data_IF_921554054950
#
_entry.id   IF_921554054950
#
_cell.length_a   1.000
_cell.length_b   1.000
_cell.length_c   1.000
_cell.angle_alpha   90.00
_cell.angle_beta   90.00
_cell.angle_gamma   90.00
#
_symmetry.space_group_name_H-M   'P 1'
#
loop_
_entity.id
_entity.type
_entity.pdbx_description
1 polymer ?
#
# COMPACT_ATOMS: atom_id res chain seq x y z
N UNK A 1 29.89 -19.69 6.72
CA UNK A 1 28.78 -18.98 7.32
C UNK A 1 28.36 -19.31 8.35
N UNK A 2 29.34 -18.61 9.61
CA UNK A 2 29.25 -18.34 10.86
C UNK A 2 27.89 -17.64 11.65
N UNK A 3 27.09 -18.26 12.22
CA UNK A 3 26.03 -17.87 13.22
C UNK A 3 26.53 -18.32 14.73
N UNK A 4 26.92 -16.45 14.95
CA UNK A 4 27.15 -16.42 16.45
C UNK A 4 26.47 -15.71 17.16
N UNK A 5 25.45 -16.14 17.89
CA UNK A 5 24.55 -14.86 18.97
C UNK A 5 25.54 -15.08 20.09
N UNK A 6 25.91 -13.82 20.79
CA UNK A 6 26.07 -13.40 22.33
C UNK A 6 24.58 -12.42 22.27
N UNK A 7 23.97 -13.29 23.30
CA UNK A 7 23.13 -12.59 23.89
C UNK A 7 23.71 -10.86 24.34
N UNK A 8 23.43 -10.24 23.04
CA UNK A 8 24.26 -8.39 23.88
C UNK A 8 23.44 -7.77 23.39
N UNK A 9 22.10 -6.91 24.63
CA UNK A 9 21.22 -6.13 23.71
C UNK A 9 21.84 -5.18 22.88
N UNK A 10 20.56 -4.55 21.80
CA UNK A 10 20.67 -3.60 21.02
C UNK A 10 20.65 -2.30 21.48
N UNK A 11 22.25 -1.75 22.07
CA UNK A 11 22.25 -0.68 22.63
C UNK A 11 22.21 0.38 21.83
N UNK A 12 22.16 0.45 20.83
CA UNK A 12 22.17 1.46 19.30
C UNK A 12 20.68 1.45 18.94
N UNK A 13 20.26 2.40 19.12
CA UNK A 13 18.51 2.82 18.72
C UNK A 13 19.09 3.58 17.35
N UNK A 14 20.18 3.80 16.53
CA UNK A 14 20.57 4.66 15.84
C UNK A 14 21.49 4.28 14.81
N UNK A 15 22.11 4.17 13.45
CA UNK A 15 23.19 3.60 12.74
C UNK A 15 24.24 4.89 12.90
N UNK A 16 25.19 4.89 11.94
CA UNK A 16 25.64 5.78 11.68
C UNK A 16 25.47 7.31 10.52
N UNK A 17 24.03 6.59 10.17
CA UNK A 17 23.53 7.65 9.21
C UNK A 17 22.40 8.10 10.33
N UNK A 18 22.03 8.09 11.21
CA UNK A 18 21.15 8.17 12.24
C UNK A 18 19.83 7.55 11.51
N UNK A 19 20.08 6.57 11.25
CA UNK A 19 18.57 5.89 10.89
C UNK A 19 18.21 4.77 12.01
N UNK A 20 16.98 4.46 12.63
CA UNK A 20 16.61 4.21 13.55
C UNK A 20 16.68 2.51 13.48
N UNK A 21 17.47 1.72 14.18
CA UNK A 21 17.52 0.21 14.12
C UNK A 21 17.54 -0.69 15.12
N UNK A 22 17.47 -2.27 15.40
CA UNK A 22 17.22 -2.55 14.09
C UNK A 22 16.09 -2.10 12.95
N UNK A 23 15.95 -2.96 11.99
CA UNK A 23 14.85 -2.78 11.13
C UNK A 23 14.64 -3.93 10.92
N UNK A 24 13.31 -4.74 10.65
CA UNK A 24 12.93 -6.36 10.03
C UNK A 24 13.51 -6.49 8.80
N UNK A 25 14.76 -6.70 8.33
CA UNK A 25 15.42 -6.73 6.79
C UNK A 25 14.72 -8.48 6.79
N UNK A 26 14.52 -9.19 7.05
CA UNK A 26 14.25 -10.53 6.39
C UNK A 26 12.43 -10.74 6.26
N UNK A 27 11.36 -9.69 6.83
CA UNK A 27 10.39 -9.53 6.76
C UNK A 27 9.20 -10.63 7.19
N UNK A 28 9.67 -11.24 8.54
CA UNK A 28 9.21 -12.08 9.11
C UNK A 28 8.51 -11.08 10.34
N UNK A 29 8.53 -10.02 10.70
CA UNK A 29 7.50 -9.05 11.71
C UNK A 29 8.66 -8.99 12.72
N UNK A 30 9.91 -9.66 12.71
CA UNK A 30 10.34 -9.06 13.99
C UNK A 30 11.98 -8.35 13.60
N UNK A 31 12.48 -7.12 14.23
CA UNK A 31 13.42 -6.56 14.20
C UNK A 31 14.35 -6.94 14.61
N UNK A 32 15.52 -7.67 14.06
CA UNK A 32 16.66 -7.98 15.06
C UNK A 32 18.10 -7.55 14.35
N UNK A 33 18.94 -7.50 15.92
CA UNK A 33 20.21 -6.85 15.11
C UNK A 33 21.22 -7.90 14.34
N UNK A 34 21.77 -7.58 13.03
CA UNK A 34 22.87 -8.00 12.13
C UNK A 34 24.01 -7.54 12.38
N UNK A 35 24.82 -8.35 12.76
CA UNK A 35 25.98 -7.88 13.07
C UNK A 35 26.74 -7.64 11.00
N UNK A 36 27.07 -6.34 10.57
CA UNK A 36 27.91 -6.47 9.10
C UNK A 36 27.12 -6.39 8.00
N UNK A 37 25.83 -6.37 7.62
CA UNK A 37 25.41 -5.95 6.43
C UNK A 37 24.82 -4.61 6.72
N UNK A 38 24.66 -4.25 5.51
CA UNK A 38 23.57 -3.02 5.31
C UNK A 38 22.24 -3.87 5.23
N UNK A 39 21.37 -3.54 6.11
CA UNK A 39 20.34 -4.37 5.77
C UNK A 39 19.78 -3.63 4.86
N UNK A 40 19.31 -4.52 3.74
CA UNK A 40 19.02 -4.83 2.22
C UNK A 40 17.26 -4.58 2.59
N UNK A 41 16.66 -3.21 3.14
CA UNK A 41 15.41 -3.26 3.20
C UNK A 41 14.81 -3.21 2.27
N UNK A 42 13.69 -3.74 1.94
CA UNK A 42 13.10 -4.12 0.76
C UNK A 42 12.41 -2.65 0.46
N UNK A 43 13.00 -1.85 -0.87
CA UNK A 43 12.53 -0.35 -1.22
C UNK A 43 10.84 -0.30 -0.83
N UNK A 44 10.18 -1.34 -0.34
CA UNK A 44 8.23 -1.62 -0.70
C UNK A 44 7.95 -2.82 0.26
N UNK A 45 7.14 -2.30 0.73
CA UNK A 45 6.61 -3.82 1.63
C UNK A 45 5.58 -4.51 0.91
N UNK A 46 5.36 -5.67 -0.03
CA UNK A 46 4.79 -6.29 -1.02
C UNK A 46 3.50 -7.01 -0.37
N UNK A 47 2.49 -7.40 -0.84
CA UNK A 47 0.88 -7.35 -0.41
C UNK A 47 0.57 -8.44 -2.00
N UNK A 48 -0.13 -9.28 -1.59
CA UNK A 48 -1.35 -9.99 -2.83
C UNK A 48 -2.93 -9.99 -2.19
N UNK A 49 -3.54 -10.19 -3.15
CA UNK A 49 -4.60 -9.92 -2.88
C UNK A 49 -5.43 -10.71 -4.00
N UNK A 50 -6.57 -11.81 -3.72
CA UNK A 50 -6.93 -12.36 -4.25
C UNK A 50 -8.54 -12.13 -4.76
N UNK A 51 -8.74 -11.57 -6.49
CA UNK A 51 -10.07 -10.86 -6.86
C UNK A 51 -10.37 -12.25 -7.54
N UNK A 52 -11.91 -12.30 -8.06
CA UNK A 52 -13.11 -13.14 -8.72
C UNK A 52 -11.94 -13.14 -10.13
N UNK A 53 -11.52 -12.29 -10.57
CA UNK A 53 -10.71 -12.26 -12.30
C UNK A 53 -9.29 -12.39 -12.29
N UNK A 54 -8.70 -12.63 -11.16
CA UNK A 54 -7.22 -13.13 -10.47
C UNK A 54 -6.34 -12.47 -9.45
N UNK A 55 -5.36 -12.81 -9.02
CA UNK A 55 -4.24 -11.92 -8.27
C UNK A 55 -4.01 -10.59 -8.48
N UNK A 56 -3.96 -9.35 -7.64
CA UNK A 56 -3.55 -8.22 -7.76
C UNK A 56 -1.98 -8.70 -6.43
N UNK A 57 -1.47 -8.06 -7.15
CA UNK A 57 -0.01 -7.59 -6.70
C UNK A 57 0.43 -6.27 -6.04
N UNK A 58 0.39 -5.99 -4.93
CA UNK A 58 0.84 -4.15 -4.67
C UNK A 58 2.04 -4.10 -3.63
N UNK A 59 2.70 -3.07 -3.86
CA UNK A 59 3.82 -2.60 -3.54
C UNK A 59 4.17 -1.49 -3.07
N UNK A 60 4.17 -1.06 -1.91
CA UNK A 60 4.07 0.16 -0.95
C UNK A 60 5.50 0.13 -0.69
N UNK A 61 5.67 1.25 -1.34
CA UNK A 61 6.64 2.37 -0.99
C UNK A 61 6.81 3.29 0.38
N UNK A 62 7.63 3.47 1.61
CA UNK A 62 7.48 4.41 2.43
C UNK A 62 6.67 3.61 3.37
N UNK A 63 5.90 2.27 3.54
CA UNK A 63 5.33 1.61 4.62
C UNK A 63 6.50 0.91 5.31
N UNK A 64 6.18 0.77 7.11
CA UNK A 64 6.75 0.21 7.71
C UNK A 64 6.11 -1.29 7.70
N UNK A 65 5.27 -0.92 7.58
CA UNK A 65 4.15 -2.37 7.40
C UNK A 65 2.67 -2.35 7.06
N UNK A 66 2.44 -3.50 6.27
CA UNK A 66 1.02 -3.20 5.57
C UNK A 66 0.15 -4.33 5.94
N UNK A 67 -1.06 -4.27 6.79
CA UNK A 67 -1.35 -5.42 7.32
C UNK A 67 -3.01 -4.82 6.22
N UNK A 68 -4.42 -5.68 6.65
CA UNK A 68 -5.59 -5.80 6.34
C UNK A 68 -6.20 -5.85 5.16
N UNK A 69 -4.79 -6.29 4.78
CA UNK A 69 -5.22 -6.70 3.08
C UNK A 69 -6.22 -7.91 2.67
N UNK A 70 -6.90 -7.20 1.46
CA UNK A 70 -8.46 -8.26 1.30
C UNK A 70 -9.59 -7.34 -0.16
N UNK A 71 -10.20 -8.06 -0.85
CA UNK A 71 -10.94 -7.73 -1.25
C UNK A 71 -12.18 -7.31 -0.45
N UNK A 72 -12.76 -6.12 -1.00
CA UNK A 72 -13.96 -5.67 -1.00
C UNK A 72 -15.10 -5.34 -1.57
N UNK A 73 -16.49 -5.91 -2.06
CA UNK A 73 -17.24 -6.02 -2.73
C UNK A 73 -17.51 -4.17 -2.67
N UNK A 74 -17.92 -4.11 -4.15
CA UNK A 74 -18.34 -2.45 -4.36
C UNK A 74 -19.32 -1.98 -3.45
N UNK A 75 -20.17 -2.73 -3.60
CA UNK A 75 -21.78 -2.28 -2.40
C UNK A 75 -20.93 -2.44 -0.49
N UNK A 76 -20.18 -3.48 -0.32
CA UNK A 76 -19.90 -3.06 1.05
C UNK A 76 -18.71 -2.19 1.44
N UNK A 77 -18.31 -0.89 0.37
CA UNK A 77 -18.04 0.39 0.73
C UNK A 77 -18.57 1.35 0.55
N UNK A 78 -20.05 1.33 -0.06
CA UNK A 78 -20.86 2.08 0.44
C UNK A 78 -21.04 3.20 -0.25
N UNK A 79 -22.02 4.16 -0.71
CA UNK A 79 -22.05 5.13 -1.28
C UNK A 79 -22.93 4.16 -2.79
N UNK A 80 -22.98 5.46 -4.34
CA UNK A 80 -23.15 4.70 -5.49
C UNK A 80 -22.00 4.64 -6.28
N UNK A 81 -21.20 3.93 -6.66
CA UNK A 81 -19.92 3.18 -7.70
C UNK A 81 -20.40 4.60 -9.13
N UNK A 82 -19.15 4.94 -9.26
CA UNK A 82 -19.52 5.89 -10.26
C UNK A 82 -19.89 5.29 -11.58
N UNK A 83 -20.79 6.10 -11.85
CA UNK A 83 -21.98 5.88 -13.45
C UNK A 83 -20.65 5.36 -14.72
N UNK A 84 -20.93 4.15 -15.44
CA UNK A 84 -20.16 4.05 -16.31
C UNK A 84 -19.01 3.41 -16.10
N UNK A 85 -18.33 3.49 -14.87
CA UNK A 85 -17.20 2.24 -14.54
C UNK A 85 -17.66 0.83 -13.97
N UNK A 86 -17.00 0.35 -14.71
CA UNK A 86 -17.21 -1.50 -14.45
C UNK A 86 -15.54 -1.29 -13.29
N UNK A 87 -15.99 -2.52 -12.39
CA UNK A 87 -14.77 -2.77 -11.24
C UNK A 87 -14.62 -4.03 -11.07
N UNK A 88 -13.61 -4.48 -12.32
CA UNK A 88 -13.90 -6.06 -12.29
C UNK A 88 -12.87 -6.74 -11.14
N UNK A 89 -12.34 -5.89 -10.65
CA UNK A 89 -11.12 -6.79 -9.47
C UNK A 89 -12.44 -6.51 -7.86
N UNK A 90 -13.11 -6.32 -8.20
CA UNK A 90 -13.50 -5.46 -7.01
C UNK A 90 -12.97 -4.47 -6.53
N UNK A 91 -13.04 -3.63 -5.03
CA UNK A 91 -12.27 -3.03 -4.58
C UNK A 91 -10.94 -3.75 -3.85
N UNK A 92 -9.64 -3.15 -3.36
CA UNK A 92 -9.05 -3.68 -2.88
C UNK A 92 -8.88 -3.09 -1.75
N UNK A 93 -8.87 -3.76 -0.29
CA UNK A 93 -8.37 -2.71 1.04
C UNK A 93 -6.77 -3.21 1.52
N UNK A 94 -6.40 -2.28 2.27
CA UNK A 94 -5.13 -2.50 3.22
C UNK A 94 -5.16 -1.13 3.83
N UNK A 95 -4.38 -1.52 4.73
CA UNK A 95 -3.84 -0.49 5.93
C UNK A 95 -2.05 -0.39 5.25
N UNK A 96 -1.40 0.84 5.81
CA UNK A 96 -0.08 0.56 5.45
C UNK A 96 0.21 1.63 6.87
N UNK A 97 1.26 1.34 7.74
CA UNK A 97 1.87 1.95 8.81
C UNK A 97 3.34 2.96 8.23
N UNK A 98 2.89 3.94 8.64
CA UNK A 98 4.14 4.80 8.24
C UNK A 98 5.56 5.64 9.07
N UNK A 99 6.29 5.98 8.96
CA UNK A 99 7.30 6.34 9.80
C UNK A 99 6.35 8.04 10.81
N UNK A 100 5.98 8.37 9.90
CA UNK A 100 5.40 10.03 10.66
C UNK A 100 3.86 10.00 10.00
N UNK A 101 3.24 10.69 11.23
CA UNK A 101 1.44 11.44 11.11
C UNK A 101 1.93 12.72 10.10
N UNK A 102 1.23 12.38 8.63
CA UNK A 102 1.41 13.40 7.11
C UNK A 102 2.36 13.29 6.82
N UNK A 103 2.84 11.87 6.68
CA UNK A 103 3.57 10.74 5.88
C UNK A 103 3.20 10.54 4.54
N UNK A 104 3.36 10.48 3.29
CA UNK A 104 3.54 9.77 2.19
C UNK A 104 4.17 8.50 1.83
N UNK A 105 3.25 8.14 0.96
CA UNK A 105 3.79 7.07 0.22
C UNK A 105 3.19 6.63 -0.94
N UNK A 106 4.13 5.77 -1.66
CA UNK A 106 3.90 5.02 -3.30
C UNK A 106 3.21 3.98 -3.52
N UNK A 107 2.21 4.01 -4.15
CA UNK A 107 1.25 2.64 -4.08
C UNK A 107 1.60 2.08 -5.36
N UNK A 108 1.89 0.63 -5.92
CA UNK A 108 2.27 0.11 -7.39
C UNK A 108 1.54 -0.80 -7.23
N UNK A 109 0.12 -0.80 -8.19
CA UNK A 109 -0.73 -2.26 -7.99
C UNK A 109 -0.03 -3.27 -9.75
N UNK A 110 0.03 -4.02 -9.33
CA UNK A 110 0.01 -4.92 -10.58
C UNK A 110 -0.96 -5.81 -10.55
N UNK A 111 -1.41 -5.66 -11.76
CA UNK A 111 -3.41 -6.15 -12.29
C UNK A 111 -3.23 -7.51 -12.85
N UNK A 112 -4.05 -8.44 -12.89
CA UNK A 112 -4.24 -9.68 -13.94
C UNK A 112 -4.42 -9.24 -14.98
N UNK A 113 -5.50 -8.13 -15.62
CA UNK A 113 -5.38 -7.75 -16.45
C UNK A 113 -5.87 -5.93 -16.68
N UNK A 114 -5.75 -5.46 -18.21
CA UNK A 114 -5.67 -3.85 -17.61
C UNK A 114 -7.32 -3.10 -17.17
N UNK A 115 -6.66 -2.13 -16.47
CA UNK A 115 -7.69 -0.69 -16.30
C UNK A 115 -7.52 0.44 -16.90
N UNK A 116 -8.48 1.05 -16.72
CA UNK A 116 -8.08 2.84 -17.09
C UNK A 116 -8.59 4.21 -16.55
N UNK A 117 -8.76 3.57 -15.18
CA UNK A 117 -9.22 4.61 -13.81
C UNK A 117 -8.47 4.20 -12.54
N UNK A 118 -8.82 4.88 -11.58
CA UNK A 118 -8.31 4.87 -10.30
C UNK A 118 -9.31 5.16 -9.54
N UNK A 119 -10.20 4.60 -8.90
CA UNK A 119 -11.39 5.27 -7.84
C UNK A 119 -11.04 4.94 -6.32
N UNK A 120 -11.03 5.82 -5.21
CA UNK A 120 -11.14 5.71 -3.67
C UNK A 120 -12.68 5.92 -3.28
N UNK A 121 -12.41 4.87 -2.45
CA UNK A 121 -13.93 5.03 -1.55
C UNK A 121 -13.35 6.06 -0.03
N UNK A 122 -13.81 7.05 0.39
CA UNK A 122 -13.65 7.71 1.36
C UNK A 122 -15.37 7.52 2.18
N UNK A 123 -15.60 7.18 2.60
CA UNK A 123 -16.81 7.54 3.82
C UNK A 123 -18.00 7.05 2.67
N UNK A 124 -18.35 6.56 1.82
CA UNK A 124 -18.88 5.78 0.75
C UNK A 124 -19.20 7.20 0.03
N UNK A 125 -17.94 8.15 -0.58
CA UNK A 125 -17.65 9.09 -1.44
C UNK A 125 -16.63 8.51 -2.74
N UNK A 126 -17.36 8.42 -3.76
CA UNK A 126 -16.23 7.75 -4.94
C UNK A 126 -16.00 9.05 -5.25
N UNK A 127 -14.21 9.04 -5.39
CA UNK A 127 -13.41 9.90 -6.40
C UNK A 127 -12.32 9.27 -7.46
N UNK A 128 -11.94 9.81 -8.49
CA UNK A 128 -11.09 9.26 -9.09
C UNK A 128 -10.00 9.74 -9.01
N UNK A 129 -9.21 9.15 -8.88
CA UNK A 129 -7.41 9.42 -8.27
C UNK A 129 -6.84 9.90 -9.87
N UNK A 130 -6.98 11.16 -10.05
CA UNK A 130 -6.89 11.64 -11.52
C UNK A 130 -5.06 11.48 -11.87
N UNK A 131 -4.31 11.56 -10.53
CA UNK A 131 -3.07 11.67 -11.33
C UNK A 131 -2.06 10.34 -10.72
N UNK A 132 -2.99 9.30 -10.96
CA UNK A 132 -3.17 8.27 -11.05
C UNK A 132 -1.96 7.83 -12.29
N UNK A 133 -0.73 7.08 -12.54
CA UNK A 133 -0.38 6.68 -13.75
C UNK A 133 -0.71 5.01 -14.38
N UNK A 134 -1.34 4.88 -15.09
CA UNK A 134 -1.68 3.61 -15.82
C UNK A 134 -1.23 3.25 -16.57
N UNK A 135 -0.77 2.21 -16.34
CA UNK A 135 0.53 1.61 -17.65
C UNK A 135 0.00 0.49 -18.27
N UNK A 136 -1.14 0.65 -18.75
CA UNK A 136 -2.19 -1.46 -19.20
C UNK A 136 -2.13 -2.01 -17.39
N UNK A 137 -1.62 -2.90 -17.45
CA UNK A 137 -1.42 -4.20 -15.61
C UNK A 137 -0.79 -3.32 -14.52
N UNK A 138 0.06 -2.13 -15.00
CA UNK A 138 0.83 -1.51 -13.52
C UNK A 138 -0.18 -0.08 -13.33
N UNK A 139 -0.07 -0.15 -12.16
CA UNK A 139 -1.25 1.33 -11.67
C UNK A 139 -0.38 1.87 -10.47
N UNK A 140 0.18 3.25 -10.35
CA UNK A 140 0.71 3.82 -9.45
C UNK A 140 0.21 4.98 -8.93
N UNK A 141 -0.15 5.05 -8.17
CA UNK A 141 -0.01 6.23 -6.90
C UNK A 141 0.45 7.16 -5.99
N UNK A 142 0.27 8.45 -5.24
CA UNK A 142 0.49 8.60 -4.10
C UNK A 142 -0.86 8.66 -3.04
N UNK A 143 -0.33 8.27 -1.80
CA UNK A 143 -0.76 8.37 -0.95
C UNK A 143 -0.35 9.38 0.45
N UNK A 144 -0.98 10.25 0.97
CA UNK A 144 -0.78 10.84 2.28
C UNK A 144 -1.72 10.94 3.37
N UNK A 145 -1.19 10.69 4.74
CA UNK A 145 -1.50 10.27 5.83
C UNK A 145 -2.60 11.11 5.93
N UNK A 146 -3.91 11.41 6.40
CA UNK A 146 -5.01 12.08 6.58
C UNK A 146 -5.20 13.13 5.47
N UNK A 147 -4.97 12.34 4.12
CA UNK A 147 -5.41 13.61 3.18
C UNK A 147 -6.78 12.69 2.36
N UNK A 148 -7.09 12.95 1.25
CA UNK A 148 -7.85 12.97 0.41
C UNK A 148 -7.67 11.02 -0.09
N UNK A 149 -7.96 10.08 0.20
CA UNK A 149 -7.38 8.49 -0.67
C UNK A 149 -6.79 7.72 0.82
N UNK A 150 -6.81 8.45 2.30
CA UNK A 150 -7.07 8.01 3.83
C UNK A 150 -8.03 7.64 4.06
N UNK A 151 -8.70 6.98 3.98
CA UNK A 151 -10.25 6.49 4.61
C UNK A 151 -10.36 7.02 5.60
N UNK A 152 -9.61 7.12 6.44
CA UNK A 152 -10.18 7.71 8.01
C UNK A 152 -9.90 8.74 8.27
N UNK A 153 -9.28 9.93 7.27
CA UNK A 153 -8.83 11.36 7.22
C UNK A 153 -7.77 11.97 7.79
N UNK A 154 -7.35 10.70 9.17
CA UNK A 154 -6.67 11.24 10.07
C UNK A 154 -4.90 11.16 10.09
N UNK A 155 -4.42 12.29 10.30
CA UNK A 155 -2.47 12.03 10.29
C UNK A 155 -2.15 11.68 11.23
N UNK A 156 -2.18 9.99 11.42
CA UNK A 156 -1.87 9.40 12.66
C UNK A 156 -0.89 8.36 12.28
N UNK A 157 -0.46 8.59 11.30
CA UNK A 157 0.78 7.89 10.76
C UNK A 157 0.20 6.25 10.35
N UNK A 158 -0.65 6.07 10.15
CA UNK A 158 -1.52 4.63 9.15
C UNK A 158 -2.75 5.45 7.89
N UNK A 159 -2.43 4.86 7.22
CA UNK A 159 -3.32 5.24 6.41
C UNK A 159 -3.68 3.89 5.65
N UNK A 160 -5.65 4.14 5.60
CA UNK A 160 -6.79 2.86 5.27
C UNK A 160 -6.77 3.42 4.05
N UNK A 161 -6.33 2.70 3.04
CA UNK A 161 -6.72 2.39 1.85
C UNK A 161 -7.37 1.29 1.08
N UNK A 162 -9.34 1.65 0.88
CA UNK A 162 -9.82 0.97 0.03
C UNK A 162 -9.76 1.68 -1.32
N UNK A 163 -9.14 0.85 -2.54
CA UNK A 163 -9.08 0.99 -4.22
C UNK A 163 -9.82 0.19 -4.56
N UNK A 164 -10.63 1.36 -5.79
CA UNK A 164 -11.24 0.32 -6.90
C UNK A 164 -10.34 0.56 -8.02
N UNK A 165 -9.54 -0.51 -8.89
CA UNK A 165 -9.17 -0.37 -10.54
C UNK A 165 -10.42 -0.75 -11.13
N UNK A 166 -10.58 0.41 -12.27
CA UNK A 166 -11.61 0.24 -12.68
C UNK A 166 -11.85 0.73 -14.43
N UNK A 167 -12.55 -0.09 -15.07
CA UNK A 167 -12.65 -0.19 -16.29
C UNK A 167 -13.83 1.29 -16.74
N UNK A 168 -13.50 2.12 -17.24
CA UNK A 168 -14.31 3.64 -17.07
C UNK A 168 -14.44 3.06 -19.09
N UNK A 169 -15.56 3.62 -19.10
CA UNK A 169 -16.46 3.72 -20.97
C UNK A 169 -15.59 4.78 -21.14
N UNK A 170 -14.76 4.75 -22.72
CA UNK A 170 -14.19 5.71 -23.37
C UNK A 170 -15.34 6.36 -24.04
N UNK A 171 -16.20 7.21 -23.65
CA UNK A 171 -16.99 8.43 -24.67
C UNK A 171 -16.08 9.14 -25.75
N UNK A 172 -16.47 7.88 -26.59
CA UNK A 172 -15.67 8.47 -28.03
C UNK A 172 -17.04 9.42 -28.70
N UNK A 173 -16.93 10.56 -28.64
CA UNK A 173 -17.66 11.61 -28.84
C UNK A 173 -17.71 11.99 -30.22
#
# INVERSE_FOLDING_TARGET
>A
MIDAIPAAECFLDHDQRQILRPLDGNGDGTAACDIGAVEAVPAYVEFSVSTPHGTIVGRVYGALTVSGVGAHTIASLGGTAPAGVAFPFAAIGFTAAIAVPGGSITVELELPSPATSLWKNQNGVWFQVVDAEIDGTTITYDLTDGEAGDADGSANAVIVDPVGPGISAAFTG
#
